data_IF_041154657773
#
_entry.id   IF_041154657773
#
_cell.length_a   1.000
_cell.length_b   1.000
_cell.length_c   1.000
_cell.angle_alpha   90.00
_cell.angle_beta   90.00
_cell.angle_gamma   90.00
#
_symmetry.space_group_name_H-M   'P 1'
#
loop_
_entity.id
_entity.type
_entity.pdbx_description
1 polymer ?
#
# COMPACT_ATOMS: atom_id res chain seq x y z
N UNK A 1 -27.19 4.16 -23.43
CA UNK A 1 -26.79 4.22 -21.93
C UNK A 1 -27.25 4.19 -20.62
N UNK A 2 -27.19 2.97 -20.06
CA UNK A 2 -28.25 2.37 -18.46
C UNK A 2 -27.19 2.88 -17.29
N UNK A 3 -27.29 3.66 -15.98
CA UNK A 3 -26.77 3.94 -15.32
C UNK A 3 -26.99 3.20 -13.86
N UNK A 4 -26.37 2.63 -13.06
CA UNK A 4 -26.88 1.63 -11.99
C UNK A 4 -25.85 2.73 -11.07
N UNK A 5 -26.96 3.31 -9.92
CA UNK A 5 -26.33 3.84 -9.04
C UNK A 5 -26.94 3.01 -7.40
N UNK A 6 -26.32 2.03 -6.97
CA UNK A 6 -26.50 1.39 -5.70
C UNK A 6 -25.89 1.50 -4.53
N UNK A 7 -26.90 2.01 -3.03
CA UNK A 7 -26.14 1.86 -1.94
C UNK A 7 -26.24 0.36 -1.83
N UNK A 8 -25.31 -0.33 -1.45
CA UNK A 8 -25.19 -2.08 -1.30
C UNK A 8 -25.45 -2.30 -0.14
N UNK A 9 -26.81 -3.06 0.28
CA UNK A 9 -26.91 -3.87 1.46
C UNK A 9 -25.76 -4.66 1.94
N UNK A 10 -25.22 -4.91 3.46
CA UNK A 10 -24.52 -6.04 3.84
C UNK A 10 -24.61 -7.04 3.44
N UNK A 11 -24.13 -8.05 2.56
CA UNK A 11 -24.67 -9.19 2.16
C UNK A 11 -23.19 -10.60 2.35
N UNK A 12 -24.40 -11.88 2.91
CA UNK A 12 -23.59 -12.50 3.52
C UNK A 12 -23.87 -13.84 2.63
N UNK A 13 -22.51 -14.50 2.41
CA UNK A 13 -23.00 -15.42 1.66
C UNK A 13 -22.64 -17.02 2.48
N UNK A 14 -23.81 -18.45 2.76
CA UNK A 14 -23.87 -19.12 3.49
C UNK A 14 -23.24 -20.50 3.14
N UNK A 15 -22.47 -21.36 3.74
CA UNK A 15 -22.16 -23.01 3.43
C UNK A 15 -23.20 -23.84 3.56
N UNK A 16 -24.26 -24.42 3.36
CA UNK A 16 -25.00 -25.38 3.88
C UNK A 16 -24.12 -26.20 4.52
N UNK A 17 -24.84 -26.49 5.42
CA UNK A 17 -23.77 -27.46 6.89
C UNK A 17 -23.94 -28.78 6.18
N UNK A 18 -24.40 -29.16 5.33
CA UNK A 18 -24.43 -30.84 4.79
C UNK A 18 -23.94 -30.99 3.04
N UNK A 19 -23.16 -29.87 3.12
CA UNK A 19 -22.84 -30.08 1.67
C UNK A 19 -20.71 -30.22 1.52
N UNK A 20 -20.55 -31.94 1.45
CA UNK A 20 -19.17 -31.92 0.98
C UNK A 20 -18.81 -31.47 -0.46
N UNK A 21 -18.50 -30.23 -0.77
CA UNK A 21 -18.55 -29.41 -1.58
C UNK A 21 -17.00 -28.99 -2.21
N UNK A 22 -16.49 -29.87 -3.08
CA UNK A 22 -15.00 -29.69 -3.89
C UNK A 22 -15.97 -28.94 -5.27
N UNK A 23 -16.51 -27.62 -4.65
CA UNK A 23 -16.60 -26.92 -5.82
C UNK A 23 -16.51 -25.33 -5.53
N UNK A 24 -15.50 -24.83 -6.28
CA UNK A 24 -14.38 -23.83 -6.37
C UNK A 24 -15.72 -21.95 -6.56
N UNK A 25 -16.44 -22.29 -6.25
CA UNK A 25 -16.98 -21.83 -7.33
C UNK A 25 -18.88 -21.73 -6.24
N UNK A 26 -19.22 -20.08 -6.24
CA UNK A 26 -20.61 -20.23 -5.05
C UNK A 26 -20.86 -18.59 -5.83
N UNK A 27 -22.62 -18.33 -5.92
CA UNK A 27 -23.15 -17.00 -6.43
C UNK A 27 -24.11 -16.74 -5.55
N UNK A 28 -24.34 -15.79 -5.37
CA UNK A 28 -25.48 -14.65 -4.96
C UNK A 28 -26.00 -13.99 -5.66
N UNK A 29 -27.49 -14.20 -6.16
CA UNK A 29 -28.39 -13.26 -6.60
C UNK A 29 -29.75 -12.42 -6.05
N UNK A 30 -29.44 -11.26 -6.48
CA UNK A 30 -30.07 -10.03 -5.87
C UNK A 30 -30.92 -9.66 -6.78
N UNK A 31 -32.55 -10.10 -6.56
CA UNK A 31 -33.43 -9.81 -7.38
C UNK A 31 -33.77 -8.02 -6.69
N UNK A 32 -34.09 -6.90 -7.40
CA UNK A 32 -34.91 -5.81 -7.00
C UNK A 32 -36.00 -5.84 -8.74
N UNK A 33 -37.37 -5.34 -7.55
CA UNK A 33 -38.07 -5.63 -8.61
C UNK A 33 -39.89 -5.52 -7.87
N UNK A 34 -40.80 -4.83 -7.66
CA UNK A 34 -41.95 -4.99 -7.09
C UNK A 34 -42.77 -6.70 -7.46
N UNK A 35 -43.34 -7.12 -6.87
CA UNK A 35 -44.30 -8.36 -7.96
C UNK A 35 -45.23 -7.69 -8.60
N UNK A 36 -45.64 -6.83 -8.51
CA UNK A 36 -46.36 -6.20 -9.55
C UNK A 36 -46.07 -5.54 -10.95
N UNK A 37 -44.56 -5.42 -11.12
CA UNK A 37 -43.89 -4.35 -12.49
C UNK A 37 -42.54 -5.58 -12.36
N UNK A 38 -43.01 -6.39 -13.04
CA UNK A 38 -41.71 -7.40 -13.95
C UNK A 38 -40.49 -6.97 -14.31
N UNK A 39 -40.07 -5.38 -14.72
CA UNK A 39 -39.11 -4.67 -15.17
C UNK A 39 -38.09 -5.09 -13.98
N UNK A 40 -37.55 -5.36 -13.04
CA UNK A 40 -36.47 -6.30 -12.15
C UNK A 40 -35.21 -5.54 -12.78
N UNK A 41 -33.94 -5.78 -11.61
CA UNK A 41 -33.10 -5.66 -12.06
C UNK A 41 -32.32 -6.78 -11.18
N UNK A 42 -31.87 -7.95 -11.56
CA UNK A 42 -31.11 -8.92 -10.88
C UNK A 42 -29.76 -8.82 -11.17
N UNK A 43 -28.88 -8.95 -9.94
CA UNK A 43 -27.24 -8.67 -9.59
C UNK A 43 -26.95 -10.22 -9.35
N UNK A 44 -26.42 -10.66 -9.84
CA UNK A 44 -25.39 -12.09 -9.36
C UNK A 44 -23.55 -11.83 -8.97
N UNK A 45 -23.43 -12.30 -7.97
CA UNK A 45 -22.42 -12.24 -7.00
C UNK A 45 -21.57 -13.55 -7.49
N UNK A 46 -20.31 -14.08 -8.12
CA UNK A 46 -19.76 -15.12 -8.24
C UNK A 46 -18.68 -14.81 -7.13
N UNK A 47 -18.47 -15.36 -6.45
CA UNK A 47 -17.24 -15.88 -5.27
C UNK A 47 -16.47 -17.12 -6.07
N UNK A 48 -15.07 -17.17 -5.88
CA UNK A 48 -14.54 -17.59 -5.55
C UNK A 48 -13.39 -18.10 -4.30
N UNK A 49 -13.27 -19.53 -3.75
CA UNK A 49 -13.03 -19.68 -2.74
C UNK A 49 -11.52 -19.96 -3.00
N UNK A 50 -10.37 -20.11 -2.82
CA UNK A 50 -9.08 -20.06 -2.69
C UNK A 50 -8.40 -20.80 -1.28
N UNK A 51 -8.30 -22.45 -1.59
CA UNK A 51 -7.40 -23.18 0.04
C UNK A 51 -5.83 -23.03 -0.78
N UNK A 52 -5.27 -21.80 -0.15
CA UNK A 52 -3.66 -21.93 -0.27
C UNK A 52 -2.85 -23.15 1.09
N UNK A 53 -3.87 -23.33 1.75
CA UNK A 53 -3.49 -23.81 2.64
C UNK A 53 -4.67 -24.46 3.49
N UNK A 54 -4.33 -25.86 4.30
CA UNK A 54 -5.39 -26.34 5.36
C UNK A 54 -6.33 -25.31 6.02
N UNK A 55 -5.69 -24.47 7.07
CA UNK A 55 -5.79 -23.37 8.10
C UNK A 55 -6.74 -22.25 7.45
N UNK A 56 -6.28 -21.87 6.38
CA UNK A 56 -6.11 -20.35 5.78
C UNK A 56 -6.73 -20.09 4.64
N UNK A 57 -8.35 -19.93 4.38
CA UNK A 57 -9.27 -19.87 2.65
C UNK A 57 -9.70 -18.43 2.72
N UNK A 58 -9.32 -17.73 1.56
CA UNK A 58 -9.46 -17.12 0.60
C UNK A 58 -11.15 -17.28 0.21
N UNK A 59 -11.21 -15.53 0.02
CA UNK A 59 -12.51 -15.81 -0.57
C UNK A 59 -12.06 -14.61 -1.73
N UNK A 60 -12.34 -14.54 -3.01
CA UNK A 60 -12.21 -13.62 -4.31
C UNK A 60 -13.75 -13.28 -4.66
N UNK A 61 -14.18 -12.20 -4.97
CA UNK A 61 -15.28 -11.93 -5.88
C UNK A 61 -14.52 -11.96 -6.89
N UNK A 62 -14.98 -12.68 -7.84
CA UNK A 62 -14.59 -13.09 -9.56
C UNK A 62 -15.28 -12.17 -10.57
N UNK A 63 -16.96 -11.71 -10.48
CA UNK A 63 -17.34 -11.42 -11.48
C UNK A 63 -18.89 -10.92 -10.88
N UNK A 64 -19.20 -10.03 -11.29
CA UNK A 64 -20.62 -9.28 -11.05
C UNK A 64 -21.79 -9.73 -12.44
N UNK A 65 -22.50 -9.61 -12.27
CA UNK A 65 -23.40 -9.69 -13.68
C UNK A 65 -24.76 -8.97 -13.01
N UNK A 66 -25.31 -7.70 -14.02
CA UNK A 66 -26.26 -7.33 -14.36
C UNK A 66 -26.84 -7.59 -15.06
N UNK A 67 -28.48 -7.92 -14.80
CA UNK A 67 -29.46 -8.57 -15.55
C UNK A 67 -30.53 -7.78 -15.62
N UNK A 68 -31.21 -7.06 -16.51
CA UNK A 68 -32.06 -6.18 -16.43
C UNK A 68 -33.47 -7.17 -17.36
N UNK A 69 -34.81 -7.51 -16.74
CA UNK A 69 -35.47 -7.33 -17.35
C UNK A 69 -35.38 -8.93 -18.51
N UNK A 70 -34.97 -9.84 -17.43
CA UNK A 70 -34.36 -11.05 -17.74
C UNK A 70 -33.52 -11.24 -19.19
N UNK A 71 -32.98 -10.04 -19.64
CA UNK A 71 -32.08 -9.85 -20.78
C UNK A 71 -30.84 -10.44 -20.78
N UNK A 72 -30.02 -10.54 -21.62
CA UNK A 72 -28.58 -11.03 -21.98
C UNK A 72 -27.44 -9.91 -20.92
N UNK A 73 -26.87 -10.44 -20.07
CA UNK A 73 -26.37 -9.94 -18.46
C UNK A 73 -24.85 -9.50 -18.55
N UNK A 74 -25.23 -8.09 -18.49
CA UNK A 74 -23.99 -7.55 -18.16
C UNK A 74 -22.80 -8.02 -17.39
N UNK A 75 -21.76 -8.13 -18.13
CA UNK A 75 -20.67 -8.89 -17.23
C UNK A 75 -19.49 -8.36 -16.76
N UNK A 76 -19.25 -8.02 -15.50
CA UNK A 76 -18.23 -7.14 -14.88
C UNK A 76 -16.99 -8.65 -14.33
N UNK A 77 -15.93 -8.35 -14.63
CA UNK A 77 -14.48 -8.92 -13.99
C UNK A 77 -14.20 -8.05 -12.65
N UNK A 78 -14.24 -8.31 -11.51
CA UNK A 78 -14.03 -8.15 -10.39
C UNK A 78 -12.60 -7.59 -9.91
N UNK A 79 -12.01 -6.49 -9.90
CA UNK A 79 -10.81 -6.63 -9.22
C UNK A 79 -9.99 -6.40 -8.26
N UNK A 80 -9.26 -7.23 -7.45
CA UNK A 80 -8.57 -6.61 -6.07
C UNK A 80 -9.44 -6.69 -5.20
N UNK A 81 -11.00 -7.75 -5.06
CA UNK A 81 -11.61 -7.97 -4.03
C UNK A 81 -11.48 -9.03 -3.78
N UNK A 82 -10.37 -9.44 -2.87
CA UNK A 82 -10.52 -10.54 -2.01
C UNK A 82 -10.62 -10.47 -0.44
N UNK A 83 -10.73 -11.23 0.30
CA UNK A 83 -10.07 -11.50 1.88
C UNK A 83 -9.94 -12.36 2.27
N UNK A 84 -9.28 -12.71 3.49
CA UNK A 84 -9.51 -14.25 4.11
C UNK A 84 -11.42 -14.40 4.41
N UNK A 85 -11.38 -15.70 4.66
CA UNK A 85 -12.63 -16.13 4.61
C UNK A 85 -12.90 -15.35 6.20
N UNK A 86 -12.40 -15.19 6.72
CA UNK A 86 -12.65 -14.89 8.11
C UNK A 86 -13.28 -13.42 8.39
N UNK A 87 -12.31 -12.44 7.66
CA UNK A 87 -13.04 -11.43 7.43
C UNK A 87 -14.00 -11.01 5.99
N UNK A 88 -14.81 -9.80 5.93
CA UNK A 88 -15.13 -9.00 5.29
C UNK A 88 -14.52 -8.20 3.89
N UNK A 89 -14.66 -7.98 2.93
CA UNK A 89 -14.14 -6.89 2.28
C UNK A 89 -14.86 -6.02 2.54
N UNK A 90 -14.36 -4.57 2.38
CA UNK A 90 -15.41 -3.59 2.38
C UNK A 90 -14.71 -2.84 1.48
N UNK A 91 -15.11 -1.64 0.71
CA UNK A 91 -14.62 -0.53 -0.40
C UNK A 91 -15.67 0.71 -0.09
N UNK A 92 -15.75 1.78 0.07
CA UNK A 92 -16.47 2.98 -0.06
C UNK A 92 -17.15 2.97 -1.36
N UNK A 93 -16.34 2.48 -2.58
CA UNK A 93 -16.80 2.32 -4.15
C UNK A 93 -16.00 1.34 -5.09
N UNK A 94 -17.34 1.01 -5.38
CA UNK A 94 -16.49 -0.54 -6.84
C UNK A 94 -17.51 -0.12 -7.94
N UNK A 95 -17.08 0.44 -9.11
CA UNK A 95 -17.06 1.16 -9.90
C UNK A 95 -16.65 0.72 -11.16
N UNK A 96 -17.52 0.25 -12.47
CA UNK A 96 -16.80 0.59 -13.88
C UNK A 96 -15.80 1.20 -14.48
N UNK A 97 -16.14 2.21 -14.15
CA UNK A 97 -15.67 4.02 -14.11
C UNK A 97 -14.72 4.15 -13.72
N UNK A 98 -13.37 4.44 -14.86
CA UNK A 98 -11.99 4.87 -15.44
C UNK A 98 -11.55 5.72 -13.98
N UNK A 99 -12.46 6.64 -14.09
CA UNK A 99 -12.58 8.00 -12.96
C UNK A 99 -12.47 7.41 -11.17
N UNK A 100 -12.54 6.78 -11.31
CA UNK A 100 -12.99 5.54 -9.71
C UNK A 100 -12.06 4.45 -9.82
N UNK A 101 -11.15 4.07 -10.49
CA UNK A 101 -9.98 3.09 -10.45
C UNK A 101 -10.65 2.04 -11.42
N UNK A 102 -11.44 1.87 -11.28
CA UNK A 102 -12.47 0.67 -12.55
C UNK A 102 -11.89 -0.25 -11.75
N UNK A 103 -12.59 -1.21 -10.59
CA UNK A 103 -12.74 -2.24 -9.96
C UNK A 103 -13.44 -3.21 -10.66
N UNK A 104 -14.51 -2.80 -11.17
CA UNK A 104 -14.92 -3.60 -12.23
C UNK A 104 -15.09 -3.51 -13.96
N UNK A 105 -14.34 -4.23 -14.24
CA UNK A 105 -13.94 -4.26 -15.83
C UNK A 105 -15.03 -4.94 -16.53
N UNK A 106 -15.62 -4.66 -17.81
CA UNK A 106 -15.89 -5.03 -19.07
C UNK A 106 -15.93 -6.80 -19.12
N UNK A 107 -16.12 -8.46 -19.14
CA UNK A 107 -15.41 -9.46 -19.60
C UNK A 107 -15.12 -9.81 -20.84
N UNK A 108 -16.25 -8.59 -21.54
CA UNK A 108 -15.60 -9.20 -23.39
C UNK A 108 -16.19 -7.87 -23.86
N UNK A 109 -15.82 -7.92 -25.07
CA UNK A 109 -16.66 -6.20 -26.03
C UNK A 109 -17.50 -6.76 -26.19
N UNK A 110 -18.16 -8.18 -26.92
CA UNK A 110 -19.73 -8.41 -26.96
C UNK A 110 -20.56 -8.51 -25.98
N UNK A 111 -20.34 -8.80 -24.64
CA UNK A 111 -21.39 -8.46 -23.93
C UNK A 111 -21.86 -6.89 -23.70
N UNK A 112 -23.20 -6.88 -22.87
CA UNK A 112 -23.81 -5.81 -22.96
C UNK A 112 -22.61 -4.49 -21.57
N UNK A 113 -22.10 -5.42 -21.31
CA UNK A 113 -21.16 -4.56 -20.39
C UNK A 113 -20.82 -3.16 -20.71
N UNK A 114 -20.90 -3.11 -21.75
CA UNK A 114 -20.49 -1.39 -22.74
C UNK A 114 -21.35 0.31 -22.23
N UNK A 115 -22.68 -0.90 -22.24
CA UNK A 115 -24.03 -0.15 -22.09
C UNK A 115 -24.15 0.02 -21.05
N UNK A 116 -23.23 0.06 -20.15
CA UNK A 116 -23.55 -0.11 -18.29
C UNK A 116 -22.64 0.50 -17.68
N UNK A 117 -23.16 1.36 -16.88
CA UNK A 117 -22.20 1.87 -16.06
C UNK A 117 -22.63 1.57 -14.28
N UNK A 118 -21.79 1.04 -13.39
CA UNK A 118 -22.23 0.42 -12.71
C UNK A 118 -21.18 0.94 -11.46
N UNK A 119 -21.72 1.68 -10.35
CA UNK A 119 -20.94 1.79 -9.23
C UNK A 119 -21.87 1.69 -7.93
N UNK A 120 -21.31 0.89 -7.38
CA UNK A 120 -21.83 0.59 -5.62
C UNK A 120 -21.09 1.61 -4.61
N UNK A 121 -21.83 2.02 -3.73
CA UNK A 121 -21.44 2.90 -2.45
C UNK A 121 -21.52 2.18 -1.35
N UNK A 122 -20.31 2.39 -0.77
CA UNK A 122 -20.18 1.13 0.87
C UNK A 122 -20.67 -0.22 0.82
N UNK A 123 -19.12 -0.59 -0.10
CA UNK A 123 -19.63 -2.19 -0.70
C UNK A 123 -19.31 -2.92 0.45
N UNK A 124 -19.96 -3.78 1.10
CA UNK A 124 -19.17 -4.88 1.72
C UNK A 124 -19.82 -6.25 1.70
N UNK A 125 -18.76 -7.25 1.41
CA UNK A 125 -19.53 -8.52 0.95
C UNK A 125 -18.27 -9.38 1.60
N UNK A 126 -18.96 -10.80 2.27
CA UNK A 126 -18.36 -11.73 2.85
C UNK A 126 -18.63 -13.15 2.46
N UNK A 127 -17.56 -14.01 2.03
CA UNK A 127 -17.45 -15.19 1.51
C UNK A 127 -17.92 -16.40 2.93
N UNK A 128 -17.95 -17.60 2.95
CA UNK A 128 -18.02 -18.65 3.25
C UNK A 128 -18.03 -19.23 4.76
N UNK A 129 -17.37 -18.27 5.84
CA UNK A 129 -17.34 -18.32 7.42
C UNK A 129 -17.72 -17.15 7.50
N UNK A 130 -18.98 -17.14 8.56
CA UNK A 130 -19.45 -16.26 9.43
C UNK A 130 -19.16 -16.86 10.93
N UNK A 131 -18.94 -16.04 12.11
CA UNK A 131 -19.28 -16.42 13.12
C UNK A 131 -20.33 -15.64 13.85
N UNK A 132 -21.07 -16.36 14.35
CA UNK A 132 -22.55 -16.16 14.67
C UNK A 132 -23.58 -15.84 14.09
N UNK A 133 -24.82 -14.93 14.42
CA UNK A 133 -25.77 -14.71 13.85
C UNK A 133 -25.76 -13.71 13.01
N UNK A 134 -25.26 -14.05 11.75
CA UNK A 134 -25.16 -12.97 10.56
C UNK A 134 -24.64 -12.17 10.94
N UNK A 135 -23.85 -11.22 12.24
CA UNK A 135 -22.98 -9.94 11.42
C UNK A 135 -21.53 -10.34 10.74
N UNK A 136 -21.56 -9.34 10.45
CA UNK A 136 -19.66 -10.03 9.14
C UNK A 136 -18.45 -9.48 10.49
N UNK A 137 -17.80 -9.99 9.88
CA UNK A 137 -16.60 -10.43 10.67
C UNK A 137 -15.84 -9.05 10.01
N UNK A 138 -14.65 -8.85 10.87
CA UNK A 138 -13.85 -7.53 10.87
C UNK A 138 -13.55 -7.35 9.24
N UNK A 139 -13.83 -5.96 8.77
CA UNK A 139 -13.53 -5.70 7.37
C UNK A 139 -11.88 -5.45 7.09
N UNK A 140 -11.89 -5.96 6.09
CA UNK A 140 -10.81 -5.43 5.33
C UNK A 140 -11.05 -4.11 4.21
N UNK A 141 -10.77 -3.49 4.31
CA UNK A 141 -10.83 -2.08 3.70
C UNK A 141 -9.95 -2.56 1.84
N UNK A 142 -10.81 -2.43 1.04
CA UNK A 142 -10.25 -2.07 -0.36
C UNK A 142 -8.95 -0.83 0.37
N UNK A 143 -7.95 -1.40 0.02
CA UNK A 143 -6.79 -0.88 -0.38
C UNK A 143 -6.86 0.41 -1.29
N UNK A 144 -7.01 1.42 -1.08
CA UNK A 144 -6.71 2.67 -2.13
C UNK A 144 -5.25 2.12 -2.02
N UNK A 145 -4.68 1.62 -3.51
CA UNK A 145 -3.74 1.59 -3.89
C UNK A 145 -3.16 2.89 -3.91
N UNK A 146 -2.17 3.29 -2.32
CA UNK A 146 -1.22 4.31 -1.94
C UNK A 146 -0.59 4.22 -3.48
N UNK A 147 -0.66 5.00 -4.39
CA UNK A 147 0.29 5.21 -5.32
C UNK A 147 1.62 5.23 -5.07
N UNK A 148 2.24 4.15 -5.72
CA UNK A 148 3.60 3.56 -5.38
C UNK A 148 4.32 4.94 -5.26
N UNK A 149 3.78 5.70 -6.14
CA UNK A 149 4.60 6.83 -6.09
C UNK A 149 4.67 8.05 -4.14
N UNK A 150 4.07 7.63 -3.26
CA UNK A 150 3.75 8.03 -2.07
C UNK A 150 4.67 7.53 -1.18
N UNK A 151 4.67 6.25 -1.22
CA UNK A 151 5.94 5.38 -0.28
C UNK A 151 7.30 5.64 -0.89
N UNK A 152 7.49 5.60 -2.15
CA UNK A 152 8.64 6.24 -2.71
C UNK A 152 9.38 7.95 -2.79
N UNK A 153 7.93 8.89 -2.44
CA UNK A 153 8.12 10.17 -2.25
C UNK A 153 8.86 10.31 -0.63
N UNK A 154 7.99 9.70 0.50
CA UNK A 154 8.74 9.70 1.36
C UNK A 154 9.83 9.20 1.72
N UNK A 155 10.35 7.88 1.29
CA UNK A 155 11.26 7.47 1.39
C UNK A 155 12.75 8.31 0.71
N UNK A 156 12.53 8.61 -0.13
CA UNK A 156 13.22 9.56 -0.60
C UNK A 156 13.72 10.97 0.18
N UNK A 157 12.44 11.55 0.47
CA UNK A 157 12.51 13.00 1.05
C UNK A 157 13.58 12.32 2.64
N UNK A 158 13.43 11.36 2.94
CA UNK A 158 14.03 10.59 4.00
C UNK A 158 15.59 10.61 4.20
N UNK A 159 15.62 9.90 2.89
CA UNK A 159 17.34 9.76 2.86
C UNK A 159 17.64 11.63 2.51
N UNK A 160 16.94 12.01 1.37
CA UNK A 160 17.89 12.97 1.03
C UNK A 160 18.16 14.04 2.82
N UNK A 161 17.21 13.81 3.86
CA UNK A 161 17.32 14.92 5.14
C UNK A 161 18.35 14.56 5.80
N UNK A 162 18.15 12.41 5.65
CA UNK A 162 19.56 11.93 6.49
C UNK A 162 20.87 12.85 5.95
N UNK A 163 20.86 12.94 5.09
CA UNK A 163 22.34 13.21 4.19
C UNK A 163 22.69 14.57 4.55
N UNK A 164 21.53 15.46 4.49
CA UNK A 164 21.62 16.91 4.97
C UNK A 164 21.98 17.08 6.53
N UNK A 165 21.40 16.43 7.26
CA UNK A 165 21.72 16.05 8.75
C UNK A 165 23.39 15.73 8.96
N UNK A 166 23.79 14.71 7.91
CA UNK A 166 25.10 14.27 7.89
C UNK A 166 26.22 15.30 8.11
N UNK A 167 25.89 15.87 6.89
CA UNK A 167 26.55 17.33 5.96
C UNK A 167 26.50 18.28 7.08
N UNK A 168 25.23 18.69 7.88
CA UNK A 168 26.03 19.65 8.89
C UNK A 168 26.39 19.54 10.10
N UNK A 169 26.19 17.99 10.27
CA UNK A 169 27.34 17.60 11.16
C UNK A 169 28.87 17.77 11.10
N UNK A 170 28.91 17.01 9.66
CA UNK A 170 30.46 16.96 9.32
C UNK A 170 30.96 18.91 9.20
N UNK A 171 30.40 19.55 8.61
CA UNK A 171 30.18 20.97 8.84
C UNK A 171 30.45 21.44 10.39
N UNK A 172 30.00 21.00 11.39
CA UNK A 172 29.95 21.36 12.67
C UNK A 172 31.30 21.15 13.55
N UNK A 173 31.53 19.85 12.88
CA UNK A 173 32.54 19.18 13.47
C UNK A 173 34.30 19.92 12.62
N UNK A 174 34.03 20.05 11.73
CA UNK A 174 34.97 21.04 11.16
C UNK A 174 35.61 22.43 11.30
N UNK A 175 34.02 23.33 11.95
CA UNK A 175 34.24 24.50 11.82
C UNK A 175 35.29 24.51 13.49
N UNK A 176 34.52 23.53 14.05
CA UNK A 176 35.02 22.83 15.51
C UNK A 176 36.68 22.89 15.60
N UNK A 177 37.12 21.89 14.72
CA UNK A 177 38.38 21.62 14.45
C UNK A 177 39.43 22.56 13.86
N UNK A 178 38.65 23.34 12.86
CA UNK A 178 39.02 24.70 11.99
C UNK A 178 39.91 25.75 13.34
N UNK A 179 39.09 26.01 14.65
CA UNK A 179 38.71 27.05 14.92
C UNK A 179 40.25 27.41 15.42
N UNK A 180 40.71 28.57 15.63
CA UNK A 180 42.06 29.22 15.37
C UNK A 180 43.20 29.27 16.73
N UNK A 181 42.59 28.26 18.03
CA UNK A 181 43.21 28.18 18.86
C UNK A 181 44.13 27.29 18.89
N UNK A 182 44.39 26.08 17.59
CA UNK A 182 45.35 25.14 17.65
C UNK A 182 46.55 25.80 16.67
N UNK A 183 46.70 26.76 16.32
CA UNK A 183 48.01 26.70 15.98
C UNK A 183 48.93 28.08 16.45
N UNK A 184 49.62 27.48 17.29
CA UNK A 184 50.89 28.48 17.79
C UNK A 184 51.35 29.20 16.82
N UNK A 185 50.64 30.56 16.97
CA UNK A 185 51.88 31.79 16.30
C UNK A 185 53.82 31.39 16.47
N UNK A 186 53.82 31.12 15.31
CA UNK A 186 55.35 31.17 14.87
C UNK A 186 55.88 32.36 15.02
N UNK A 187 56.08 32.65 16.54
CA UNK A 187 56.83 33.70 16.77
C UNK A 187 58.17 34.09 15.82
N UNK A 188 57.97 35.26 15.08
CA UNK A 188 59.22 35.62 14.39
C UNK A 188 60.16 36.27 15.79
N UNK A 189 61.48 35.24 14.67
CA UNK A 189 62.96 35.13 15.37
C UNK A 189 63.26 36.36 15.09
N UNK A 190 64.16 37.64 15.75
CA UNK A 190 64.45 38.49 15.42
C UNK A 190 66.28 38.58 14.67
N UNK A 191 66.30 38.81 13.94
CA UNK A 191 67.54 39.10 12.98
C UNK A 191 68.65 39.03 13.45
N UNK A 192 69.16 38.49 14.21
CA UNK A 192 70.61 38.90 14.98
C UNK A 192 71.45 37.52 15.33
N UNK A 193 72.24 36.96 14.88
CA UNK A 193 73.10 36.22 14.93
C UNK A 193 73.55 35.31 13.98
N UNK A 194 73.49 35.58 12.94
CA UNK A 194 74.34 34.54 12.23
C UNK A 194 75.70 34.14 12.32
N UNK A 195 76.10 33.15 12.51
CA UNK A 195 77.27 32.40 12.72
C UNK A 195 77.51 32.13 14.15
N UNK A 196 77.18 30.74 14.68
CA UNK A 196 78.30 29.61 14.21
C UNK A 196 77.92 28.53 14.29
N UNK A 197 78.73 27.36 13.58
CA UNK A 197 78.39 25.74 13.17
C UNK A 197 77.32 25.05 12.54
N UNK A 198 78.17 24.67 11.47
CA UNK A 198 77.85 23.30 11.41
C UNK A 198 77.90 22.34 11.72
N UNK A 199 76.43 21.76 12.29
CA UNK A 199 76.55 20.42 12.70
C UNK A 199 75.57 19.29 12.50
N UNK A 200 75.79 18.67 11.24
CA UNK A 200 75.17 17.07 11.54
C UNK A 200 73.84 16.79 10.96
N UNK A 201 73.20 16.45 9.84
CA UNK A 201 72.00 15.51 10.17
C UNK A 201 70.93 15.07 10.54
N UNK A 202 69.94 14.75 10.04
CA UNK A 202 68.94 14.24 10.39
C UNK A 202 67.42 15.16 10.09
N UNK A 203 66.72 14.94 9.50
CA UNK A 203 65.11 15.06 8.99
C UNK A 203 64.50 14.24 9.73
N UNK A 204 64.40 13.92 11.43
CA UNK A 204 63.72 13.01 11.97
C UNK A 204 62.44 13.99 12.10
N UNK A 205 61.28 13.49 11.24
CA UNK A 205 59.93 13.06 10.92
C UNK A 205 59.56 12.21 11.82
N UNK A 206 59.60 12.26 12.90
CA UNK A 206 58.56 11.49 14.11
C UNK A 206 58.47 12.03 15.09
N UNK A 207 57.03 11.36 15.66
CA UNK A 207 55.88 10.51 15.86
C UNK A 207 54.28 10.77 16.04
N UNK A 208 54.09 10.00 15.05
CA UNK A 208 52.18 9.86 15.55
C UNK A 208 52.05 9.32 16.99
N UNK A 209 51.81 10.48 17.86
CA UNK A 209 51.89 10.05 18.83
C UNK A 209 50.32 10.03 19.17
N UNK A 210 49.40 9.01 18.92
CA UNK A 210 48.14 8.70 19.28
C UNK A 210 47.91 8.61 20.70
N UNK A 211 47.57 9.88 21.10
CA UNK A 211 47.06 9.85 22.36
C UNK A 211 46.46 11.44 23.19
N UNK A 212 45.14 11.45 22.70
CA UNK A 212 44.35 12.31 23.51
C UNK A 212 43.04 11.96 23.44
N UNK A 213 42.54 11.19 23.98
CA UNK A 213 41.58 10.51 23.85
C UNK A 213 40.43 12.28 24.16
N UNK A 214 39.38 12.94 22.96
CA UNK A 214 38.93 13.87 23.37
C UNK A 214 37.46 12.60 24.15
N UNK A 215 37.47 13.14 25.65
CA UNK A 215 36.05 12.77 26.04
C UNK A 215 34.94 13.13 25.34
N UNK A 216 33.90 12.88 25.49
CA UNK A 216 32.44 13.24 24.46
C UNK A 216 31.68 13.02 25.76
N UNK A 217 31.64 14.12 26.03
CA UNK A 217 30.37 14.42 27.22
C UNK A 217 29.18 14.21 26.33
N UNK A 218 28.16 13.33 26.70
CA UNK A 218 26.51 13.73 26.12
C UNK A 218 26.12 15.04 25.87
#
# INVERSE_FOLDING_TARGET
FRILKMKFPKLVLKKRKNSRLYVNSKWLSLKFGDAENPRGIDIRFTLTSYNKLSIQSWFNLHQVEVIFNNSIPATFNATGMFALSSYSYHCQRVSSLQRYDALLLPSDTNDMSSLWEVTFVDFQIQGFTIKGWGQFSKARDCTSSFSPAIPISLAMSLIALHMLIYLCYLDWHYDFIASPAHFCQLKARDASEEKELLRSQGVECYELRSQQICKIYV
#
